data_IF_581846025486
#
_entry.id   IF_581846025486
#
_cell.length_a   1.000
_cell.length_b   1.000
_cell.length_c   1.000
_cell.angle_alpha   90.00
_cell.angle_beta   90.00
_cell.angle_gamma   90.00
#
_symmetry.space_group_name_H-M   'P 1'
#
loop_
_entity.id
_entity.type
_entity.pdbx_description
1 polymer ?
#
# COMPACT_ATOMS: atom_id res chain seq x y z
N UNK A 1 0.15 -3.40 17.31
CA UNK A 1 -1.37 -3.46 17.63
C UNK A 1 -1.63 -4.26 16.43
N UNK A 2 -1.65 -5.69 16.56
CA UNK A 2 -2.28 -6.58 15.39
C UNK A 2 -3.72 -6.08 15.20
N UNK A 3 -4.61 -5.87 16.32
CA UNK A 3 -5.63 -5.40 15.82
C UNK A 3 -6.07 -4.00 15.11
N UNK A 4 -5.24 -4.01 14.28
CA UNK A 4 -5.12 -2.47 13.17
C UNK A 4 -5.67 -3.20 11.87
N UNK A 5 -5.22 -4.68 11.65
CA UNK A 5 -5.86 -5.07 10.79
C UNK A 5 -6.20 -6.44 11.12
N UNK A 6 -6.90 -6.83 10.76
CA UNK A 6 -7.81 -8.27 10.99
C UNK A 6 -7.19 -9.32 9.72
N UNK A 7 -6.87 -10.32 10.12
CA UNK A 7 -6.21 -11.15 9.12
C UNK A 7 -7.35 -11.05 7.89
N UNK A 8 -8.33 -11.07 7.88
CA UNK A 8 -9.35 -11.53 6.86
C UNK A 8 -10.26 -10.45 6.20
N UNK A 9 -10.06 -8.64 6.90
CA UNK A 9 -10.75 -7.76 7.07
C UNK A 9 -10.24 -7.27 5.77
N UNK A 10 -10.80 -7.65 4.02
CA UNK A 10 -10.42 -7.28 2.71
C UNK A 10 -10.84 -5.82 2.35
N UNK A 11 -11.82 -5.37 3.60
CA UNK A 11 -12.34 -4.05 3.15
C UNK A 11 -11.27 -2.90 4.03
N UNK A 12 -10.68 -3.13 5.55
CA UNK A 12 -10.30 -2.57 6.21
C UNK A 12 -8.81 -2.19 4.89
N UNK A 13 -8.58 -3.57 4.76
CA UNK A 13 -7.63 -3.37 3.65
C UNK A 13 -7.66 -2.07 2.59
N UNK A 14 -8.52 -2.18 2.21
CA UNK A 14 -8.55 -1.37 0.88
C UNK A 14 -8.90 -0.02 1.17
N UNK A 15 -9.14 0.43 2.36
CA UNK A 15 -9.61 1.60 2.99
C UNK A 15 -8.58 2.33 3.45
N UNK A 16 -7.34 1.65 3.94
CA UNK A 16 -6.07 2.25 4.77
C UNK A 16 -5.42 2.08 3.07
N UNK A 17 -5.01 1.61 1.93
CA UNK A 17 -5.05 1.59 0.46
C UNK A 17 -5.38 3.16 0.14
N UNK A 18 -6.44 2.89 -0.01
CA UNK A 18 -6.91 3.98 -0.84
C UNK A 18 -6.83 5.45 0.07
N UNK A 19 -6.97 5.99 1.17
CA UNK A 19 -6.34 6.73 1.90
C UNK A 19 -5.17 7.02 1.76
N UNK A 20 -4.05 6.31 1.52
CA UNK A 20 -2.49 6.18 1.15
C UNK A 20 -2.61 6.98 -0.40
N UNK A 21 -3.54 6.51 -1.15
CA UNK A 21 -3.29 7.04 -2.52
C UNK A 21 -4.21 8.30 -2.30
N UNK A 22 -4.62 8.66 -1.98
CA UNK A 22 -5.64 10.15 -1.77
C UNK A 22 -4.98 10.76 -1.11
N UNK A 23 -4.94 10.51 0.10
CA UNK A 23 -4.62 11.44 1.17
C UNK A 23 -3.61 11.87 1.70
N UNK A 24 -2.83 13.21 1.45
CA UNK A 24 -1.41 13.52 1.42
C UNK A 24 -0.83 12.74 2.51
N UNK A 25 -1.66 13.03 3.96
CA UNK A 25 -1.19 12.78 5.37
C UNK A 25 -1.04 10.97 5.09
N UNK A 26 -2.22 10.48 4.86
CA UNK A 26 -1.58 8.84 5.47
C UNK A 26 -0.24 8.43 5.50
N UNK A 27 0.33 8.43 4.71
CA UNK A 27 1.35 8.08 4.58
C UNK A 27 2.28 8.47 5.85
N UNK A 28 2.44 9.63 6.22
CA UNK A 28 2.89 9.99 7.37
C UNK A 28 2.61 9.18 8.73
N UNK A 29 1.54 8.96 8.75
CA UNK A 29 0.41 8.35 9.62
C UNK A 29 0.63 6.94 10.07
N UNK A 30 1.14 6.46 9.30
CA UNK A 30 1.45 4.96 9.12
C UNK A 30 2.44 4.06 8.65
N UNK A 31 3.65 5.25 7.79
CA UNK A 31 4.75 4.50 7.61
C UNK A 31 5.16 4.22 8.70
N UNK A 32 5.75 4.37 9.79
CA UNK A 32 6.46 3.74 10.25
C UNK A 32 5.63 2.92 11.79
N UNK A 33 4.29 2.50 11.22
CA UNK A 33 3.27 1.80 12.53
C UNK A 33 3.50 0.19 11.57
N UNK A 34 2.65 0.68 10.24
CA UNK A 34 1.84 -0.34 9.36
C UNK A 34 3.16 -0.93 8.13
N UNK A 35 3.60 -2.19 8.16
CA UNK A 35 4.36 -2.89 7.22
C UNK A 35 3.80 -3.64 6.45
N UNK A 36 4.01 -4.23 5.24
CA UNK A 36 3.06 -4.65 4.54
C UNK A 36 3.37 -6.29 4.73
N UNK A 37 3.86 -6.81 5.77
CA UNK A 37 3.63 -8.06 6.27
C UNK A 37 2.40 -7.92 7.41
N UNK A 38 1.98 -7.13 7.57
CA UNK A 38 0.99 -6.92 8.42
C UNK A 38 -0.48 -7.25 7.36
N UNK A 39 -0.41 -7.22 6.16
CA UNK A 39 -1.65 -6.76 5.59
C UNK A 39 -2.01 -8.59 4.99
N UNK A 40 -3.06 -9.20 5.47
CA UNK A 40 -3.60 -10.58 5.19
C UNK A 40 -3.00 -10.63 3.32
N UNK A 41 -3.77 -9.77 2.70
CA UNK A 41 -3.92 -10.26 1.18
C UNK A 41 -2.75 -9.73 0.50
N UNK A 42 -1.99 -10.81 -0.28
CA UNK A 42 -1.08 -10.64 -0.95
C UNK A 42 -0.56 -9.60 -2.05
N UNK A 43 -2.16 -8.66 -2.68
CA UNK A 43 -2.06 -8.03 -3.55
C UNK A 43 -2.20 -6.60 -2.77
N UNK A 44 -2.43 -6.45 -1.37
CA UNK A 44 -2.50 -5.39 -0.67
C UNK A 44 -1.12 -5.21 -0.11
N UNK A 45 -0.91 -6.31 -0.16
CA UNK A 45 1.05 -5.90 0.85
C UNK A 45 1.80 -5.29 0.20
N UNK A 46 1.84 -5.81 -1.46
CA UNK A 46 2.63 -5.53 -2.86
C UNK A 46 2.30 -4.04 -2.71
N UNK A 47 1.23 -3.97 -2.67
CA UNK A 47 0.38 -2.02 -3.25
C UNK A 47 0.87 -1.18 -1.75
N UNK A 48 1.07 -1.80 -0.63
CA UNK A 48 1.45 -1.06 0.62
C UNK A 48 2.98 -1.29 0.28
N UNK A 49 3.75 -1.92 -0.32
CA UNK A 49 5.11 -2.10 0.24
C UNK A 49 5.26 -1.09 -0.92
N UNK A 50 4.65 -1.01 -2.21
CA UNK A 50 5.43 -0.04 -3.49
C UNK A 50 5.16 1.56 -2.39
N UNK A 51 3.89 1.74 -2.05
CA UNK A 51 3.79 3.09 -1.02
C UNK A 51 4.82 3.56 -0.12
N UNK A 52 5.15 2.56 0.71
CA UNK A 52 5.98 2.70 1.33
C UNK A 52 7.20 3.28 1.26
N UNK A 53 7.85 2.34 0.32
CA UNK A 53 8.59 2.61 -0.31
C UNK A 53 9.02 4.01 -1.30
N UNK A 54 7.88 4.30 -1.99
CA UNK A 54 7.80 5.53 -2.85
C UNK A 54 8.00 6.68 -1.82
N UNK A 55 7.02 6.28 -0.73
CA UNK A 55 7.05 7.21 0.14
C UNK A 55 8.63 7.81 0.66
N UNK A 56 8.84 6.97 1.24
CA UNK A 56 10.47 6.91 1.75
C UNK A 56 11.91 7.45 1.51
N UNK A 57 11.66 7.32 -0.63
CA UNK A 57 12.31 7.88 -1.40
C UNK A 57 11.78 9.59 -1.65
N UNK A 58 10.67 9.79 -1.07
CA UNK A 58 9.98 11.10 -1.53
C UNK A 58 9.45 11.44 -2.74
N UNK A 59 8.98 10.05 -3.07
CA UNK A 59 8.11 10.61 -4.45
C UNK A 59 7.01 10.84 -4.80
N UNK A 60 6.18 10.94 -5.51
CA UNK A 60 5.17 11.89 -5.70
C UNK A 60 4.37 10.57 -5.75
N UNK A 61 3.36 10.26 -4.89
CA UNK A 61 2.56 8.92 -5.16
C UNK A 61 0.77 9.49 -5.59
N UNK A 62 0.45 8.62 -6.40
CA UNK A 62 -0.69 8.80 -6.92
C UNK A 62 -1.31 7.53 -7.11
N UNK A 63 -2.44 7.23 -8.23
CA UNK A 63 -2.62 5.88 -8.85
C UNK A 63 -1.56 5.78 -9.89
N UNK A 64 -1.28 6.34 -10.48
CA UNK A 64 -0.20 6.32 -11.86
C UNK A 64 0.86 5.67 -11.59
N UNK A 65 1.53 6.77 -10.23
CA UNK A 65 2.76 6.27 -10.02
C UNK A 65 3.07 5.05 -9.59
N UNK A 66 2.23 4.51 -8.84
CA UNK A 66 2.07 3.53 -7.62
C UNK A 66 1.95 2.38 -8.87
N UNK A 67 1.21 2.53 -10.07
CA UNK A 67 0.79 1.76 -10.91
C UNK A 67 2.19 1.38 -11.96
N UNK A 68 2.73 2.10 -11.85
CA UNK A 68 3.76 2.40 -13.06
C UNK A 68 5.17 1.62 -11.82
N UNK A 69 5.06 1.65 -10.60
CA UNK A 69 6.01 1.10 -9.75
C UNK A 69 6.03 -0.02 -9.58
N UNK A 70 4.55 -0.85 -9.24
CA UNK A 70 4.30 -2.36 -9.23
C UNK A 70 4.52 -2.59 -10.83
N UNK A 71 4.72 -1.78 -11.98
CA UNK A 71 4.89 -2.85 -13.02
C UNK A 71 6.27 -2.38 -12.84
N UNK A 72 7.53 -1.73 -12.63
CA UNK A 72 8.55 -2.04 -12.67
C UNK A 72 9.24 -2.79 -11.91
N UNK A 73 8.60 -3.30 -10.73
CA UNK A 73 8.91 -4.28 -9.77
C UNK A 73 8.15 -5.84 -10.25
N UNK A 74 7.72 -5.68 -11.38
CA UNK A 74 7.51 -7.05 -12.10
C UNK A 74 5.77 -7.55 -10.99
N UNK A 75 5.61 -6.73 -10.42
CA UNK A 75 4.53 -7.12 -9.18
C UNK A 75 3.09 -6.75 -10.02
N UNK A 76 2.77 -6.04 -10.78
CA UNK A 76 1.61 -5.67 -11.48
C UNK A 76 0.13 -6.57 -10.97
N UNK A 77 0.82 -7.54 -12.52
CA UNK A 77 -0.25 -8.80 -11.89
C UNK A 77 -0.34 -9.13 -10.68
N UNK A 78 0.04 -9.30 -9.96
CA UNK A 78 0.13 -10.20 -8.20
C UNK A 78 -0.72 -9.24 -7.91
N UNK A 79 -0.56 -8.05 -7.83
CA UNK A 79 -1.44 -6.85 -7.19
C UNK A 79 -3.20 -6.27 -7.73
N UNK A 80 -3.03 -7.36 -8.57
CA UNK A 80 -4.69 -7.27 -9.09
C UNK A 80 -5.04 -6.55 -10.51
N UNK A 81 -3.44 -5.92 -11.24
CA UNK A 81 -3.34 -6.21 -12.53
C UNK A 81 -3.66 -4.61 -12.77
N UNK A 82 -3.62 -3.38 -13.68
CA UNK A 82 -3.94 -2.10 -14.01
C UNK A 82 -5.15 -1.88 -13.53
#
# INVERSE_FOLDING_TARGET
>A
MSEILNPQDAELEEVILGACLIEREAMPMVADRLRPEMFYFEKNALIYAALQAMYRDGRQIDIITVKNELGARGKLDAAGGP
#
